data_IF_362306117126
#
_entry.id   IF_362306117126
#
_cell.length_a   1.000
_cell.length_b   1.000
_cell.length_c   1.000
_cell.angle_alpha   90.00
_cell.angle_beta   90.00
_cell.angle_gamma   90.00
#
_symmetry.space_group_name_H-M   'P 1'
#
loop_
_entity.id
_entity.type
_entity.pdbx_description
1 polymer ?
#
# COMPACT_ATOMS: atom_id res chain seq x y z
N UNK A 1 0.90 3.92 2.51
CA UNK A 1 0.08 4.87 1.46
C UNK A 1 -0.79 5.74 2.62
N UNK A 2 -0.85 7.23 2.24
CA UNK A 2 -1.86 8.35 2.89
C UNK A 2 -2.18 8.00 3.95
N UNK A 3 -1.85 6.85 4.63
CA UNK A 3 -1.79 6.55 6.21
C UNK A 3 -0.94 6.70 6.95
N UNK A 4 0.42 6.40 7.05
CA UNK A 4 1.76 6.49 7.57
C UNK A 4 2.48 7.63 6.94
N UNK A 5 2.45 7.87 5.28
CA UNK A 5 2.97 9.11 4.71
C UNK A 5 2.07 9.36 4.27
N UNK A 6 1.92 10.75 3.73
CA UNK A 6 0.81 12.11 2.76
C UNK A 6 0.76 11.29 1.36
N UNK A 7 1.48 10.41 0.95
CA UNK A 7 1.36 10.31 -0.55
C UNK A 7 1.63 8.76 -0.65
N UNK A 8 0.75 8.23 -1.93
CA UNK A 8 0.77 7.07 -2.67
C UNK A 8 2.04 6.74 -2.90
N UNK A 9 3.44 5.75 -2.26
CA UNK A 9 4.51 5.90 -2.65
C UNK A 9 4.87 4.95 -3.65
N UNK A 10 4.20 4.01 -4.18
CA UNK A 10 4.00 3.54 -5.74
C UNK A 10 4.08 4.49 -6.72
N UNK A 11 3.40 5.67 -6.34
CA UNK A 11 2.98 6.01 -8.00
C UNK A 11 4.27 7.56 -7.45
N UNK A 12 4.69 7.92 -6.41
CA UNK A 12 5.54 9.06 -6.52
C UNK A 12 7.18 8.32 -6.79
N UNK A 13 6.96 7.24 -6.14
CA UNK A 13 8.21 5.91 -6.29
C UNK A 13 8.00 5.99 -7.99
N UNK A 14 7.47 5.71 -8.99
CA UNK A 14 7.34 5.55 -10.00
C UNK A 14 7.84 7.27 -10.83
N UNK A 15 7.37 8.11 -10.46
CA UNK A 15 7.67 9.73 -10.81
C UNK A 15 9.16 9.64 -10.75
N UNK A 16 9.18 9.16 -9.69
CA UNK A 16 11.06 9.90 -8.83
C UNK A 16 11.91 9.15 -10.06
N UNK A 17 11.62 7.63 -10.44
CA UNK A 17 12.29 6.75 -11.26
C UNK A 17 12.31 7.45 -12.67
N UNK A 18 11.63 7.95 -13.15
CA UNK A 18 11.30 8.30 -14.50
C UNK A 18 12.31 10.06 -14.52
N UNK A 19 12.12 10.66 -13.82
CA UNK A 19 12.71 11.85 -13.57
C UNK A 19 14.38 11.74 -13.37
N UNK A 20 14.76 10.82 -13.15
CA UNK A 20 16.58 10.37 -12.17
C UNK A 20 16.78 9.23 -13.51
N UNK A 21 15.75 8.40 -14.47
CA UNK A 21 16.10 7.81 -15.20
C UNK A 21 15.61 8.11 -16.19
N UNK A 22 15.72 8.69 -17.27
CA UNK A 22 14.74 8.81 -18.50
C UNK A 22 14.63 7.97 -19.51
N UNK A 23 15.60 7.25 -19.47
CA UNK A 23 15.20 5.41 -20.33
C UNK A 23 14.31 4.72 -19.81
N UNK A 24 13.72 4.98 -18.55
CA UNK A 24 12.29 4.46 -18.50
C UNK A 24 11.26 4.97 -19.01
N UNK A 25 11.40 5.62 -19.76
CA UNK A 25 10.35 6.30 -20.96
C UNK A 25 9.67 5.29 -21.96
N UNK A 26 11.21 4.25 -21.95
CA UNK A 26 11.03 3.76 -23.25
C UNK A 26 9.50 2.69 -22.98
N UNK A 27 9.29 2.63 -21.53
CA UNK A 27 7.73 1.68 -21.14
C UNK A 27 6.66 2.34 -21.22
N UNK A 28 6.70 3.40 -21.24
CA UNK A 28 5.25 4.18 -20.93
C UNK A 28 4.68 3.92 -22.36
N UNK A 29 4.73 3.68 -23.67
CA UNK A 29 4.02 3.13 -24.73
C UNK A 29 3.23 1.79 -24.15
N UNK A 30 3.99 0.94 -23.62
CA UNK A 30 3.55 -0.29 -22.82
C UNK A 30 2.30 -0.27 -22.12
N UNK A 31 2.60 0.77 -20.65
CA UNK A 31 1.81 1.53 -19.96
C UNK A 31 0.39 2.18 -20.45
N UNK A 32 0.66 2.75 -21.11
CA UNK A 32 -0.32 3.34 -21.96
C UNK A 32 -1.11 2.47 -22.55
N UNK A 33 -1.10 1.35 -23.46
CA UNK A 33 -1.98 0.93 -24.45
C UNK A 33 -2.55 -0.17 -22.43
N UNK A 34 -1.80 -0.61 -21.44
CA UNK A 34 -2.38 -1.26 -20.70
C UNK A 34 -3.27 -0.47 -20.19
N UNK A 35 -3.25 0.92 -19.71
CA UNK A 35 -4.06 1.71 -19.25
C UNK A 35 -5.06 1.79 -19.83
N UNK A 36 -4.97 2.00 -21.29
CA UNK A 36 -6.36 2.23 -22.49
C UNK A 36 -7.02 0.60 -21.91
N UNK A 37 -6.77 -0.54 -22.15
CA UNK A 37 -7.24 -1.59 -21.92
C UNK A 37 -7.63 -1.67 -20.63
N UNK A 38 -7.28 -1.10 -19.69
CA UNK A 38 -7.91 -0.94 -18.63
C UNK A 38 -9.28 -0.34 -18.48
N UNK A 39 -9.57 0.67 -18.73
CA UNK A 39 -10.79 1.99 -18.76
C UNK A 39 -11.75 1.08 -19.80
N UNK A 40 -11.26 0.74 -20.90
CA UNK A 40 -11.69 -0.36 -21.87
C UNK A 40 -12.37 -1.39 -20.89
N UNK A 41 -12.67 -1.59 -19.70
CA UNK A 41 -12.36 -3.04 -19.01
C UNK A 41 -12.07 -4.30 -19.25
N UNK A 42 -11.32 -4.58 -20.39
CA UNK A 42 -10.44 -5.59 -21.17
C UNK A 42 -9.82 -6.24 -20.02
N UNK A 43 -8.58 -5.44 -19.39
CA UNK A 43 -7.88 -5.81 -18.01
C UNK A 43 -8.38 -5.44 -16.71
N UNK A 44 -8.30 -5.83 -15.49
CA UNK A 44 -8.38 -5.54 -14.09
C UNK A 44 -7.05 -4.95 -14.15
N UNK A 45 -7.88 -3.96 -12.81
CA UNK A 45 -6.75 -3.29 -12.14
C UNK A 45 -5.56 -3.74 -11.93
N UNK A 46 -5.29 -5.42 -11.35
CA UNK A 46 -4.13 -5.87 -10.91
C UNK A 46 -3.59 -6.15 -12.69
N UNK A 47 -3.94 -6.11 -13.64
CA UNK A 47 -2.89 -6.25 -14.65
C UNK A 47 -2.54 -5.58 -15.14
N UNK A 48 -3.30 -4.15 -15.19
CA UNK A 48 -2.55 -2.98 -15.49
C UNK A 48 -1.66 -2.95 -14.50
N UNK A 49 -1.33 -3.02 -12.99
CA UNK A 49 -0.43 -2.90 -12.05
C UNK A 49 0.95 -3.28 -12.27
N UNK A 50 0.59 -4.48 -12.87
CA UNK A 50 1.41 -5.56 -13.85
C UNK A 50 2.57 -4.82 -14.14
N UNK A 51 1.78 -4.40 -15.22
CA UNK A 51 3.27 -3.22 -16.08
C UNK A 51 3.41 -2.04 -15.67
N UNK A 52 3.29 -1.65 -15.10
CA UNK A 52 3.30 -0.41 -13.95
C UNK A 52 4.65 -0.10 -13.89
N UNK A 53 5.51 -1.26 -13.48
CA UNK A 53 6.76 -1.52 -12.69
C UNK A 53 7.59 -2.16 -13.64
N UNK A 54 7.19 -2.57 -14.81
CA UNK A 54 8.28 -3.08 -16.35
C UNK A 54 9.83 -1.96 -16.34
N UNK A 55 9.55 -1.12 -15.63
CA UNK A 55 11.11 -0.13 -15.79
C UNK A 55 12.13 -0.66 -14.94
N UNK A 56 11.62 -1.65 -13.52
CA UNK A 56 12.82 -1.57 -12.59
C UNK A 56 13.80 -2.27 -13.32
N UNK A 57 13.70 -3.23 -13.96
CA UNK A 57 15.19 -3.96 -14.64
C UNK A 57 15.98 -3.43 -15.39
N UNK A 58 15.37 -1.35 -15.24
CA UNK A 58 16.22 -0.84 -16.33
C UNK A 58 17.09 0.31 -15.20
N UNK A 59 16.77 0.09 -13.85
CA UNK A 59 17.09 0.74 -12.91
C UNK A 59 18.02 0.03 -12.12
N UNK A 60 18.92 0.60 -10.95
CA UNK A 60 19.88 0.16 -9.93
C UNK A 60 18.83 0.35 -8.68
N UNK A 61 17.36 -0.76 -9.00
CA UNK A 61 16.41 -0.80 -8.05
C UNK A 61 16.55 -0.42 -6.37
N UNK A 62 17.19 -0.96 -6.03
CA UNK A 62 18.39 -0.58 -4.51
C UNK A 62 18.74 0.69 -4.02
N UNK A 63 19.39 0.95 -5.04
CA UNK A 63 19.55 2.30 -4.64
C UNK A 63 18.84 3.36 -5.45
N UNK A 64 18.06 3.39 -5.98
CA UNK A 64 16.87 4.38 -6.27
C UNK A 64 15.77 4.16 -5.31
N UNK A 65 15.94 3.22 -4.65
CA UNK A 65 14.87 2.97 -3.69
C UNK A 65 15.18 3.81 -1.99
N UNK A 66 16.80 3.34 -1.89
CA UNK A 66 16.96 4.00 -0.70
C UNK A 66 16.84 5.77 -0.98
N UNK A 67 17.29 6.21 -2.25
CA UNK A 67 17.90 7.41 -2.46
C UNK A 67 15.97 7.78 -2.41
N UNK A 68 14.80 7.20 -2.64
CA UNK A 68 13.40 7.68 -2.56
C UNK A 68 13.39 8.14 -1.12
N UNK A 69 13.83 6.71 -0.42
CA UNK A 69 13.31 7.01 0.83
C UNK A 69 13.89 8.38 1.85
N UNK A 70 15.08 8.06 1.70
CA UNK A 70 16.10 9.37 2.48
C UNK A 70 15.71 10.24 1.96
N UNK A 71 14.88 10.78 1.14
CA UNK A 71 14.40 12.38 0.69
C UNK A 71 13.14 12.30 1.63
N UNK A 72 12.24 11.35 1.59
CA UNK A 72 10.67 10.80 2.08
C UNK A 72 10.84 10.54 3.49
N UNK A 73 11.96 10.18 4.63
CA UNK A 73 11.53 9.59 5.30
C UNK A 73 11.04 10.40 6.67
N UNK A 74 11.13 11.83 6.13
CA UNK A 74 10.84 12.84 7.34
C UNK A 74 9.67 13.24 7.32
N UNK A 75 8.83 12.91 5.92
CA UNK A 75 6.88 13.03 5.91
C UNK A 75 6.29 11.51 6.41
N UNK A 76 6.67 10.97 7.11
CA UNK A 76 6.27 9.50 7.97
C UNK A 76 5.63 10.39 9.17
N UNK A 77 4.41 10.34 9.59
CA UNK A 77 3.62 11.47 10.32
C UNK A 77 4.41 10.88 11.63
N UNK A 78 4.00 11.20 12.32
CA UNK A 78 4.76 11.53 14.02
C UNK A 78 4.12 10.33 15.02
N UNK A 79 2.72 10.11 14.66
CA UNK A 79 2.22 9.07 15.44
C UNK A 79 2.57 8.12 15.40
N UNK A 80 2.71 7.21 14.07
CA UNK A 80 3.54 6.68 13.50
C UNK A 80 4.63 5.82 14.55
N UNK A 81 5.89 7.03 14.30
CA UNK A 81 6.66 6.98 14.95
C UNK A 81 6.70 6.72 16.33
N UNK A 82 6.28 7.19 16.84
CA UNK A 82 6.11 7.42 18.42
C UNK A 82 5.21 6.02 18.85
N UNK A 83 4.68 5.31 17.89
CA UNK A 83 4.27 3.80 18.63
C UNK A 83 4.80 3.07 19.16
N UNK A 84 3.94 2.34 20.31
CA UNK A 84 4.77 1.21 21.53
C UNK A 84 4.12 0.05 21.31
N UNK A 85 2.85 0.15 20.53
CA UNK A 85 2.34 -1.49 20.24
C UNK A 85 2.91 -1.97 19.22
N UNK A 86 2.25 -3.55 19.24
CA UNK A 86 2.76 -4.39 18.09
C UNK A 86 2.04 -3.50 16.40
N UNK A 87 3.04 -3.83 15.89
CA UNK A 87 2.06 -2.88 14.39
C UNK A 87 2.35 -4.11 13.47
N UNK A 88 1.30 -4.22 12.90
CA UNK A 88 1.83 -4.82 11.51
C UNK A 88 0.79 -3.51 10.37
N UNK A 89 1.62 -3.67 9.37
CA UNK A 89 1.85 -3.07 8.30
C UNK A 89 1.05 -3.86 6.98
N UNK A 90 -0.23 -3.30 6.39
CA UNK A 90 -0.94 -4.16 5.30
C UNK A 90 -1.22 -2.82 4.28
N UNK A 91 -0.12 -3.63 3.33
CA UNK A 91 0.12 -2.43 1.72
C UNK A 91 -0.44 -2.87 1.09
N UNK A 92 -1.46 -2.35 -0.35
CA UNK A 92 -0.95 -2.45 -1.50
C UNK A 92 0.09 -2.64 -2.55
N UNK A 93 1.38 -1.50 -1.95
CA UNK A 93 2.31 -1.14 -2.44
C UNK A 93 3.75 -2.42 -2.29
N UNK A 94 4.14 -2.28 -3.22
CA UNK A 94 5.06 -3.12 -3.45
C UNK A 94 6.08 -3.61 -2.66
N UNK A 95 6.39 -4.38 -1.98
CA UNK A 95 7.38 -4.91 -1.44
C UNK A 95 8.71 -4.89 -1.82
N UNK A 96 9.47 -4.57 -2.72
CA UNK A 96 10.83 -3.96 -2.96
C UNK A 96 10.85 -2.68 -2.41
N UNK A 97 9.78 -1.81 -2.66
CA UNK A 97 9.68 -0.25 -2.40
C UNK A 97 9.43 -0.44 -0.45
N UNK A 98 8.40 -1.14 -0.28
CA UNK A 98 8.28 -1.11 1.16
C UNK A 98 9.63 -1.54 2.59
N UNK A 99 10.19 -2.54 1.87
CA UNK A 99 11.31 -3.44 2.27
C UNK A 99 12.40 -2.20 3.32
N UNK A 100 12.64 -1.35 2.61
CA UNK A 100 13.32 -0.56 3.04
C UNK A 100 13.13 0.00 4.35
N UNK A 101 11.68 0.88 4.29
CA UNK A 101 11.39 1.96 4.91
C UNK A 101 10.64 1.40 6.19
N UNK A 102 10.25 -0.08 6.23
CA UNK A 102 10.09 -1.70 7.05
C UNK A 102 10.85 -1.26 7.85
N UNK A 103 12.52 -1.82 7.51
CA UNK A 103 13.65 -1.63 8.15
C UNK A 103 13.68 -0.26 9.29
N UNK A 104 13.67 0.86 8.63
CA UNK A 104 14.09 2.01 9.05
C UNK A 104 13.28 2.08 9.94
N UNK A 105 11.93 2.16 9.82
CA UNK A 105 10.89 2.24 11.19
C UNK A 105 10.54 1.38 11.68
N UNK A 106 11.45 -0.16 12.03
CA UNK A 106 11.40 -1.26 12.32
C UNK A 106 9.65 -1.77 12.43
N UNK A 107 9.22 -2.06 11.61
CA UNK A 107 7.59 -2.66 11.49
C UNK A 107 7.87 -3.69 12.26
N UNK A 108 7.08 -3.78 13.16
CA UNK A 108 7.04 -5.49 13.91
C UNK A 108 6.77 -6.44 12.47
N UNK A 109 5.43 -6.54 11.54
CA UNK A 109 4.99 -6.79 10.70
C UNK A 109 5.29 -6.23 9.29
N UNK A 110 5.21 -6.43 8.15
CA UNK A 110 5.12 -6.10 6.93
C UNK A 110 4.23 -7.14 6.15
N UNK A 111 3.04 -6.56 6.30
CA UNK A 111 2.31 -7.66 4.63
C UNK A 111 1.94 -6.47 2.97
N UNK A 112 2.44 -6.99 2.11
CA UNK A 112 1.88 -5.95 0.91
C UNK A 112 2.15 -7.02 -0.47
N UNK A 113 2.22 -6.18 -1.55
CA UNK A 113 2.19 -6.67 -2.68
C UNK A 113 3.31 -7.65 -3.23
N UNK A 114 3.25 -8.88 -3.36
CA UNK A 114 4.57 -9.27 -3.80
C UNK A 114 5.31 -9.15 -5.07
N UNK A 115 6.12 -9.04 -5.26
CA UNK A 115 7.31 -9.03 -6.81
C UNK A 115 7.89 -9.75 -6.97
N UNK A 116 8.24 -10.30 -8.23
CA UNK A 116 9.07 -10.64 -8.81
C UNK A 116 10.40 -9.48 -8.57
N UNK A 117 11.84 -9.74 -7.75
CA UNK A 117 12.73 -9.12 -7.55
C UNK A 117 13.32 -8.90 -9.10
N UNK A 118 13.34 -9.74 -10.34
CA UNK A 118 14.15 -9.80 -11.51
C UNK A 118 13.48 -8.81 -12.76
N UNK A 119 12.39 -8.86 -12.47
CA UNK A 119 11.45 -8.23 -13.54
C UNK A 119 9.88 -7.63 -13.08
N UNK A 120 9.99 -7.01 -11.24
CA UNK A 120 9.23 -5.93 -11.16
C UNK A 120 7.67 -6.34 -11.33
N UNK A 121 7.41 -8.12 -12.12
CA UNK A 121 5.71 -7.98 -11.90
C UNK A 121 5.32 -8.59 -10.61
N UNK A 122 3.97 -7.96 -10.51
CA UNK A 122 3.02 -8.88 -9.36
C UNK A 122 3.43 -10.39 -9.16
N UNK A 123 3.71 -10.90 -8.41
CA UNK A 123 3.79 -12.32 -7.77
C UNK A 123 2.24 -12.47 -7.55
N UNK A 124 1.19 -13.14 -8.00
CA UNK A 124 -0.03 -13.75 -6.59
C UNK A 124 -0.87 -12.67 -7.00
N UNK A 125 -1.54 -11.91 -6.03
CA UNK A 125 -2.79 -10.82 -6.12
C UNK A 125 -1.95 -9.54 -5.57
N UNK A 126 -2.91 -8.59 -6.47
CA UNK A 126 -2.30 -7.32 -5.10
C UNK A 126 -2.97 -7.33 -4.05
N UNK A 127 -2.42 -6.44 -3.07
CA UNK A 127 -2.65 -6.83 -1.31
C UNK A 127 -3.83 -5.35 -1.49
N UNK A 128 -4.82 -5.92 -1.47
CA UNK A 128 -6.48 -4.67 -1.52
C UNK A 128 -7.40 -5.33 -0.94
N UNK A 129 -8.51 -4.91 -0.94
CA UNK A 129 -9.81 -5.37 -0.15
C UNK A 129 -9.60 -6.42 0.79
N UNK A 130 -10.20 -7.73 0.24
CA UNK A 130 -10.09 -8.57 1.35
C UNK A 130 -8.69 -9.64 1.20
N UNK A 131 -7.98 -9.44 -0.09
CA UNK A 131 -6.54 -9.86 0.22
C UNK A 131 -5.70 -9.67 1.15
N UNK A 132 -6.52 -8.18 1.77
CA UNK A 132 -5.46 -8.15 3.32
C UNK A 132 -6.00 -8.56 3.89
N UNK A 133 -6.88 -9.09 4.33
CA UNK A 133 -7.44 -9.59 5.29
C UNK A 133 -7.10 -11.39 5.07
N UNK A 134 -7.15 -12.05 4.01
CA UNK A 134 -6.70 -13.22 3.42
C UNK A 134 -5.22 -13.44 4.42
N UNK A 135 -4.19 -12.37 3.24
CA UNK A 135 -2.89 -12.60 3.74
C UNK A 135 -2.29 -12.06 5.31
N UNK A 136 -3.57 -11.46 6.13
CA UNK A 136 -3.34 -11.25 7.66
C UNK A 136 -3.14 -12.58 8.49
N UNK A 137 -4.47 -13.51 7.58
CA UNK A 137 -4.20 -15.02 8.20
C UNK A 137 -3.47 -15.75 7.65
N UNK A 138 -2.97 -15.89 6.86
CA UNK A 138 -1.55 -16.39 6.40
C UNK A 138 -0.51 -16.57 6.91
N UNK A 139 -0.43 -15.18 7.78
CA UNK A 139 1.05 -14.91 8.60
C UNK A 139 0.66 -14.98 10.03
N UNK A 140 -0.51 -14.94 10.56
CA UNK A 140 -1.15 -14.89 11.57
C UNK A 140 -2.30 -16.23 11.65
N UNK A 141 -2.10 -17.12 13.17
CA UNK A 141 -3.36 -18.09 12.96
C UNK A 141 -4.55 -17.33 13.41
N UNK A 142 -5.75 -17.41 12.94
CA UNK A 142 -6.91 -16.61 12.75
C UNK A 142 -7.70 -16.82 14.33
N UNK A 143 -7.62 -17.63 15.28
CA UNK A 143 -7.64 -17.76 16.34
C UNK A 143 -7.21 -17.18 17.40
N UNK A 144 -5.50 -16.87 17.04
CA UNK A 144 -4.20 -16.20 17.80
C UNK A 144 -4.15 -15.26 17.64
N UNK A 145 -4.43 -14.37 16.63
CA UNK A 145 -4.65 -12.94 16.52
C UNK A 145 -5.88 -12.54 16.59
N UNK A 146 -5.36 -10.75 17.87
CA UNK A 146 -6.52 -10.07 18.30
C UNK A 146 -5.83 -8.46 17.46
N UNK A 147 -6.90 -8.32 16.60
CA UNK A 147 -6.62 -7.07 16.23
C UNK A 147 -7.29 -5.84 16.95
N UNK A 148 -6.07 -4.74 17.80
CA UNK A 148 -7.11 -4.08 18.68
C UNK A 148 -7.68 -2.95 17.79
N UNK A 149 -6.34 -2.23 17.09
CA UNK A 149 -6.99 -0.78 16.86
C UNK A 149 -6.65 -0.86 15.23
N UNK A 150 -7.53 -0.65 14.25
CA UNK A 150 -6.89 -0.62 12.84
C UNK A 150 -7.28 1.23 12.11
N UNK A 151 -6.01 1.36 11.52
CA UNK A 151 -5.85 2.77 10.84
C UNK A 151 -5.41 3.03 9.52
N UNK A 152 -6.33 3.86 8.52
CA UNK A 152 -6.39 3.68 7.32
C UNK A 152 -7.23 4.96 6.55
N UNK A 153 -6.65 5.43 5.45
CA UNK A 153 -6.89 6.59 4.82
C UNK A 153 -8.23 6.08 3.71
N UNK A 154 -8.60 4.83 3.66
CA UNK A 154 -9.57 3.93 2.75
C UNK A 154 -10.78 3.43 3.43
N UNK A 155 -12.09 4.17 4.13
CA UNK A 155 -13.19 3.51 4.48
C UNK A 155 -13.19 2.44 3.54
N UNK A 156 -12.89 2.64 2.62
CA UNK A 156 -13.87 1.97 0.58
C UNK A 156 -13.18 0.42 0.89
N UNK A 157 -12.26 0.80 0.74
CA UNK A 157 -11.07 -0.45 0.54
C UNK A 157 -10.45 -1.34 1.83
N UNK A 158 -10.63 -0.51 2.86
CA UNK A 158 -10.06 -1.26 4.07
C UNK A 158 -11.20 -1.66 5.09
N UNK A 159 -12.24 -1.44 4.66
CA UNK A 159 -13.69 -1.96 4.98
C UNK A 159 -13.24 -3.27 5.35
N UNK A 160 -13.00 -4.52 5.00
CA UNK A 160 -12.52 -6.05 5.56
C UNK A 160 -11.76 -6.13 6.58
N UNK A 161 -10.74 -4.77 7.05
CA UNK A 161 -9.85 -4.76 7.66
C UNK A 161 -10.33 -3.69 9.18
N UNK A 162 -10.89 -3.17 8.71
CA UNK A 162 -11.73 -2.31 9.85
C UNK A 162 -12.68 -3.25 10.80
N UNK A 163 -13.37 -3.85 9.43
CA UNK A 163 -14.10 -5.40 10.34
C UNK A 163 -13.89 -6.32 11.74
N UNK A 164 -12.24 -6.34 11.57
CA UNK A 164 -11.34 -7.31 12.45
C UNK A 164 -11.15 -6.18 13.57
N UNK A 165 -11.40 -4.99 13.50
CA UNK A 165 -10.87 -4.21 15.40
C UNK A 165 -12.10 -4.10 16.29
N UNK A 166 -11.33 -4.72 17.16
CA UNK A 166 -12.13 -5.18 18.31
C UNK A 166 -11.86 -3.48 19.24
N UNK A 167 -11.12 -2.97 19.34
CA UNK A 167 -10.97 -1.67 20.05
C UNK A 167 -11.42 -0.29 18.88
N UNK A 168 -10.64 0.07 18.23
CA UNK A 168 -11.31 1.48 17.63
C UNK A 168 -10.72 1.49 16.41
N UNK A 169 -10.95 2.30 15.21
CA UNK A 169 -11.54 2.21 14.00
C UNK A 169 -11.05 3.93 13.92
N UNK A 170 -9.61 4.12 13.23
CA UNK A 170 -8.69 5.70 12.93
C UNK A 170 -9.25 5.28 11.26
N UNK A 171 -9.92 6.45 10.74
CA UNK A 171 -9.98 7.52 9.53
C UNK A 171 -8.44 8.45 9.37
N UNK A 172 -7.84 8.32 9.07
CA UNK A 172 -6.37 9.11 8.53
C UNK A 172 -7.27 9.67 7.56
N UNK A 173 -6.89 11.17 7.83
CA UNK A 173 -7.19 12.23 6.83
C UNK A 173 -6.22 12.99 7.03
N UNK A 174 -5.94 13.59 5.70
CA UNK A 174 -4.15 14.36 6.26
C UNK A 174 -3.07 14.06 7.16
N UNK A 175 -2.93 13.03 7.36
CA UNK A 175 -2.29 12.67 8.14
C UNK A 175 -2.72 12.55 10.03
N UNK A 176 -3.95 13.14 10.38
CA UNK A 176 -5.02 13.46 11.45
C UNK A 176 -5.76 11.77 11.21
N UNK A 177 -5.51 11.53 12.87
CA UNK A 177 -6.31 10.55 13.49
C UNK A 177 -8.06 10.67 13.58
N UNK A 178 -9.20 10.35 12.97
CA UNK A 178 -10.13 10.60 13.47
C UNK A 178 -11.01 9.13 13.60
N UNK A 179 -10.90 9.06 15.15
CA UNK A 179 -11.66 7.89 15.45
C UNK A 179 -13.75 7.84 14.89
N UNK A 180 -14.06 6.44 14.57
CA UNK A 180 -15.20 6.26 14.11
C UNK A 180 -15.92 5.43 14.42
N UNK A 181 -17.02 4.78 14.90
CA UNK A 181 -17.92 3.39 14.89
C UNK A 181 -17.91 2.76 13.84
N UNK A 182 -17.36 1.33 13.56
CA UNK A 182 -17.46 0.80 12.41
C UNK A 182 -18.92 0.14 12.29
N UNK A 183 -20.03 0.30 13.16
CA UNK A 183 -21.38 -0.12 12.92
C UNK A 183 -22.18 1.36 12.08
N UNK A 184 -21.53 2.68 12.71
CA UNK A 184 -21.82 4.06 12.47
C UNK A 184 -21.97 4.30 10.68
N UNK A 185 -20.71 3.78 10.40
CA UNK A 185 -19.77 4.13 9.05
C UNK A 185 -20.64 2.92 7.97
N UNK A 186 -20.67 1.44 8.36
CA UNK A 186 -20.81 0.61 7.88
C UNK A 186 -22.04 -0.31 7.66
N UNK A 187 -22.88 -0.20 9.21
CA UNK A 187 -24.23 -0.79 9.31
C UNK A 187 -25.14 -0.17 7.78
N UNK A 188 -26.65 -1.65 8.38
CA UNK A 188 -27.61 -1.71 6.87
C UNK A 188 -27.91 -0.25 6.61
N UNK A 189 -27.56 1.08 7.11
CA UNK A 189 -28.70 2.22 6.90
C UNK A 189 -27.40 3.32 6.37
N UNK A 190 -26.52 2.99 6.18
CA UNK A 190 -25.30 4.35 5.61
C UNK A 190 -25.09 4.16 3.94
N UNK A 191 -25.58 5.19 3.05
CA UNK A 191 -24.85 5.03 2.16
C UNK A 191 -23.37 5.54 2.18
N UNK A 192 -22.31 5.44 1.78
CA UNK A 192 -20.83 5.69 2.05
C UNK A 192 -20.73 6.81 0.87
N UNK A 193 -21.12 8.11 2.05
CA UNK A 193 -20.51 9.51 0.48
C UNK A 193 -19.48 9.35 0.63
N UNK A 194 -18.86 9.25 -0.54
CA UNK A 194 -17.62 9.49 -1.28
C UNK A 194 -17.34 10.63 -0.75
#
# INVERSE_FOLDING_TARGET
DKTIVPFDSGSLFTAYCFLHYPWCFITLPIIAVAALLMVLHIINFTSFKKTCFLFLPLIPKEKAVKKFWDRHINEVHPWFKERTRYSVVISASPDFLLNDIAKRLSFDKLICTRHNPKNGIIIGENCRDGEKVRRLYEEFCRDCVEVEDVYSDSLRHDKPIFSLANGKCYHIVKGEKIPFDFNEVYGENTEVKN
#
